data_IF_313535830798
#
_entry.id   IF_313535830798
#
_cell.length_a   1.000
_cell.length_b   1.000
_cell.length_c   1.000
_cell.angle_alpha   90.00
_cell.angle_beta   90.00
_cell.angle_gamma   90.00
#
_symmetry.space_group_name_H-M   'P 1'
#
loop_
_entity.id
_entity.type
_entity.pdbx_description
1 polymer ?
#
# COMPACT_ATOMS: atom_id res chain seq x y z
N UNK A 1 -12.40 5.32 17.62
CA UNK A 1 -12.60 4.50 16.87
C UNK A 1 -12.04 4.30 15.62
N UNK A 2 -11.19 3.31 15.03
CA UNK A 2 -10.79 3.04 13.83
C UNK A 2 -11.47 3.71 12.90
N UNK A 3 -10.54 3.66 12.02
CA UNK A 3 -11.45 4.26 10.46
C UNK A 3 -11.61 2.81 9.52
N UNK A 4 -10.51 1.78 9.82
CA UNK A 4 -11.43 0.70 9.08
C UNK A 4 -12.11 -0.45 9.47
N UNK A 5 -11.99 -0.76 10.50
CA UNK A 5 -13.13 -1.38 11.44
C UNK A 5 -14.04 -1.26 12.15
N UNK A 6 -13.92 0.18 12.22
CA UNK A 6 -14.91 0.67 12.79
C UNK A 6 -15.35 0.99 14.48
N UNK A 7 -14.24 -0.18 14.89
CA UNK A 7 -14.63 -0.52 16.06
C UNK A 7 -13.76 0.49 17.26
N UNK A 8 -14.31 0.72 18.75
CA UNK A 8 -13.19 1.23 19.68
C UNK A 8 -12.66 0.33 20.12
N UNK A 9 -11.59 1.09 20.00
CA UNK A 9 -9.93 0.22 20.42
C UNK A 9 -9.45 1.22 21.34
N UNK A 10 -7.99 0.55 21.87
CA UNK A 10 -7.62 1.48 22.68
C UNK A 10 -6.42 1.92 22.20
N UNK A 11 -5.44 0.53 21.73
CA UNK A 11 -4.57 1.52 20.66
C UNK A 11 -4.88 1.99 19.32
N UNK A 12 -4.67 3.42 19.28
CA UNK A 12 -5.08 4.10 18.07
C UNK A 12 -4.13 5.03 17.57
N UNK A 13 -3.65 5.59 16.10
CA UNK A 13 -2.59 5.89 15.90
C UNK A 13 -3.28 6.83 15.04
N UNK A 14 -2.98 8.51 14.39
CA UNK A 14 -3.62 9.49 13.98
C UNK A 14 -3.07 8.66 12.39
N UNK A 15 -4.18 8.65 11.18
CA UNK A 15 -3.69 8.46 10.06
C UNK A 15 -2.97 9.24 9.31
N UNK A 16 -3.44 10.90 9.46
CA UNK A 16 -2.71 12.04 9.00
C UNK A 16 -1.03 12.32 9.27
N UNK A 17 -0.75 11.27 10.05
CA UNK A 17 0.79 11.94 10.91
C UNK A 17 1.81 11.22 9.89
N UNK A 18 2.50 11.56 9.59
CA UNK A 18 3.67 11.22 8.73
C UNK A 18 4.66 10.05 10.05
N UNK A 19 5.01 8.72 9.44
CA UNK A 19 6.07 8.08 10.04
C UNK A 19 6.52 7.37 9.26
N UNK A 20 7.97 7.39 9.40
CA UNK A 20 9.07 7.06 8.59
C UNK A 20 8.84 6.91 7.06
N UNK A 21 8.66 8.76 7.02
CA UNK A 21 8.23 9.20 5.31
C UNK A 21 7.21 8.81 4.77
N UNK A 22 6.36 7.95 5.36
CA UNK A 22 4.79 7.68 4.55
C UNK A 22 3.76 8.18 5.34
N UNK A 23 3.18 8.55 4.94
CA UNK A 23 1.70 8.20 5.22
C UNK A 23 0.62 7.58 5.36
N UNK A 24 -0.25 7.12 5.89
CA UNK A 24 -0.78 6.04 6.37
C UNK A 24 -2.07 6.22 5.02
N UNK A 25 -2.61 7.36 5.47
CA UNK A 25 -3.49 8.31 4.77
C UNK A 25 -3.61 7.40 2.83
N UNK A 26 -2.02 8.24 2.51
CA UNK A 26 -1.74 7.92 1.51
C UNK A 26 -1.84 6.64 0.56
N UNK A 27 -1.58 5.28 1.35
CA UNK A 27 -1.44 4.56 1.04
C UNK A 27 -2.83 3.45 1.00
N UNK A 28 -3.35 3.69 2.15
CA UNK A 28 -4.51 3.43 1.75
C UNK A 28 -5.81 4.08 0.88
N UNK A 29 -5.59 5.37 0.79
CA UNK A 29 -6.22 6.15 -0.91
C UNK A 29 -5.67 5.27 -1.71
N UNK A 30 -4.40 5.28 -2.09
CA UNK A 30 -3.95 4.66 -3.46
C UNK A 30 -3.92 3.17 -3.42
N UNK A 31 -3.43 2.13 -2.78
CA UNK A 31 -3.28 1.06 -2.61
C UNK A 31 -4.87 0.26 -2.15
N UNK A 32 -5.52 0.93 -1.43
CA UNK A 32 -6.68 0.47 -1.10
C UNK A 32 -8.07 0.70 -1.97
N UNK A 33 -7.98 1.69 -2.36
CA UNK A 33 -9.10 2.48 -2.81
C UNK A 33 -10.04 3.05 -1.75
N UNK A 34 -9.84 3.34 -0.87
CA UNK A 34 -10.46 3.70 0.45
C UNK A 34 -11.17 5.48 0.03
N UNK A 35 -12.25 5.72 -0.32
CA UNK A 35 -12.85 7.09 -0.34
C UNK A 35 -12.17 7.88 1.22
N UNK A 36 -11.29 8.50 1.42
CA UNK A 36 -11.01 9.25 2.76
C UNK A 36 -10.83 10.81 2.18
N UNK A 37 -10.99 11.37 3.02
CA UNK A 37 -10.47 13.07 2.80
C UNK A 37 -10.42 12.98 4.32
N UNK A 38 -9.66 14.14 4.42
CA UNK A 38 -9.19 14.95 5.71
C UNK A 38 -10.94 15.50 5.88
N UNK A 39 -11.37 15.57 7.48
CA UNK A 39 -12.57 16.41 7.42
C UNK A 39 -13.39 15.70 6.80
N UNK A 40 -13.52 14.48 6.55
CA UNK A 40 -14.85 13.69 5.66
C UNK A 40 -16.16 12.91 7.15
N UNK A 41 -15.74 13.64 8.16
CA UNK A 41 -16.38 13.48 9.32
C UNK A 41 -16.38 11.68 10.06
N UNK A 42 -15.59 11.18 9.66
CA UNK A 42 -15.46 10.18 9.53
C UNK A 42 -14.18 10.06 10.60
N UNK A 43 -13.61 8.93 11.54
CA UNK A 43 -12.56 8.62 12.62
C UNK A 43 -11.56 8.88 11.99
N UNK A 44 -10.43 9.73 12.39
CA UNK A 44 -8.95 10.01 11.89
C UNK A 44 -7.82 8.96 12.14
N UNK A 45 -8.23 8.25 12.62
CA UNK A 45 -7.18 7.32 13.87
C UNK A 45 -7.35 6.00 13.38
N UNK A 46 -6.12 5.05 12.90
CA UNK A 46 -6.45 3.81 12.68
C UNK A 46 -6.07 2.76 13.99
N UNK A 47 -6.30 1.54 14.13
CA UNK A 47 -6.09 1.20 15.52
C UNK A 47 -4.82 -0.38 14.75
N UNK A 48 -4.08 -0.89 16.12
CA UNK A 48 -2.93 -1.13 15.44
C UNK A 48 -2.85 -2.34 14.93
N UNK A 49 -4.14 -3.48 14.87
CA UNK A 49 -4.72 -4.75 13.91
C UNK A 49 -4.20 -3.86 12.67
N UNK A 50 -5.22 -3.36 12.31
CA UNK A 50 -5.30 -2.85 11.07
C UNK A 50 -4.17 -2.36 10.65
N UNK A 51 -3.45 -1.32 11.41
CA UNK A 51 -2.22 -1.00 10.94
C UNK A 51 -1.52 -1.78 10.35
N UNK A 52 -1.35 -2.77 11.26
CA UNK A 52 -0.36 -4.01 11.12
C UNK A 52 -0.70 -4.97 9.59
N UNK A 53 -1.76 -5.35 9.64
CA UNK A 53 -2.73 -5.55 8.14
C UNK A 53 -2.08 -4.55 7.24
N UNK A 54 -2.47 -3.46 7.20
CA UNK A 54 -2.03 -2.58 5.82
C UNK A 54 -0.09 -3.16 5.88
N UNK A 55 0.34 -3.09 6.68
CA UNK A 55 1.85 -3.40 6.74
C UNK A 55 2.10 -4.55 5.75
N UNK A 56 1.60 -5.49 6.45
CA UNK A 56 1.30 -6.83 5.39
C UNK A 56 1.17 -6.92 4.11
N UNK A 57 -0.23 -5.64 3.47
CA UNK A 57 -0.50 -5.77 2.66
C UNK A 57 0.31 -5.33 1.55
N UNK A 58 1.17 -4.08 2.21
CA UNK A 58 2.08 -3.06 1.57
C UNK A 58 3.60 -4.24 1.50
N UNK A 59 3.71 -4.23 2.23
CA UNK A 59 5.00 -5.80 1.73
C UNK A 59 4.44 -6.73 1.12
N UNK A 60 3.87 -7.36 0.88
CA UNK A 60 3.71 -8.11 -0.22
C UNK A 60 3.04 -7.41 -1.34
N UNK A 61 2.62 -6.40 -1.90
CA UNK A 61 2.19 -5.49 -3.24
C UNK A 61 3.65 -5.29 -3.51
N UNK A 62 4.89 -4.73 -2.50
CA UNK A 62 6.20 -4.39 -3.32
C UNK A 62 7.29 -5.75 -3.62
N UNK A 63 6.30 -7.22 -3.25
CA UNK A 63 6.94 -8.62 -4.19
C UNK A 63 6.35 -8.71 -5.00
N UNK A 64 4.99 -8.31 -5.14
CA UNK A 64 4.10 -8.35 -6.83
C UNK A 64 4.88 -7.32 -7.65
N UNK A 65 5.29 -6.02 -7.29
CA UNK A 65 5.75 -4.72 -8.02
C UNK A 65 7.20 -5.75 -8.40
N UNK A 66 8.32 -6.08 -7.58
CA UNK A 66 9.74 -6.69 -8.05
C UNK A 66 9.33 -7.62 -9.04
N UNK A 67 8.68 -8.70 -9.09
CA UNK A 67 8.26 -9.60 -9.35
C UNK A 67 7.58 -9.52 -11.00
N UNK A 68 7.07 -8.56 -11.33
CA UNK A 68 7.08 -7.88 -12.44
C UNK A 68 7.59 -7.15 -12.78
N UNK A 69 8.57 -6.28 -12.50
CA UNK A 69 9.56 -6.15 -12.91
C UNK A 69 10.98 -6.86 -13.87
N UNK A 70 11.56 -7.91 -13.24
CA UNK A 70 12.25 -9.22 -13.49
C UNK A 70 11.21 -9.79 -14.59
N UNK A 71 10.08 -9.95 -14.29
CA UNK A 71 9.08 -10.70 -15.79
C UNK A 71 9.37 -9.58 -16.89
N UNK A 72 9.00 -8.49 -16.91
CA UNK A 72 9.48 -8.04 -17.94
C UNK A 72 10.45 -7.38 -18.55
N UNK A 73 11.77 -7.27 -17.58
CA UNK A 73 13.20 -7.43 -18.04
C UNK A 73 13.68 -8.35 -18.91
N UNK A 74 13.05 -9.50 -18.38
CA UNK A 74 13.15 -11.20 -19.01
C UNK A 74 12.87 -11.19 -20.35
N UNK A 75 11.23 -10.32 -20.52
CA UNK A 75 10.92 -10.68 -21.66
C UNK A 75 11.74 -9.67 -22.81
N UNK A 76 12.04 -8.24 -22.17
CA UNK A 76 12.81 -7.74 -23.28
C UNK A 76 13.91 -8.29 -23.58
N UNK A 77 14.92 -9.25 -22.60
CA UNK A 77 16.24 -9.53 -23.16
C UNK A 77 15.89 -10.53 -24.41
N UNK A 78 14.64 -11.74 -24.12
CA UNK A 78 14.50 -12.62 -25.44
C UNK A 78 13.76 -12.22 -26.76
N UNK A 79 13.54 -10.75 -26.74
CA UNK A 79 13.19 -9.75 -27.95
C UNK A 79 14.34 -9.81 -28.88
N UNK A 80 15.31 -9.06 -27.72
CA UNK A 80 16.81 -8.74 -28.37
C UNK A 80 17.39 -9.78 -28.94
N UNK A 81 17.86 -11.10 -28.83
CA UNK A 81 18.22 -12.25 -29.04
C UNK A 81 17.77 -12.58 -30.09
N UNK A 82 16.29 -12.44 -30.89
CA UNK A 82 15.74 -12.87 -31.70
C UNK A 82 16.11 -11.98 -32.66
N UNK A 83 16.86 -10.70 -32.80
CA UNK A 83 17.12 -9.93 -33.76
C UNK A 83 18.46 -10.15 -34.12
N UNK A 84 19.48 -10.53 -32.95
CA UNK A 84 20.33 -10.78 -33.85
C UNK A 84 21.29 -11.79 -34.89
N UNK A 85 20.23 -12.91 -35.18
CA UNK A 85 19.98 -13.93 -36.18
C UNK A 85 19.15 -14.02 -37.28
N UNK A 86 19.36 -12.74 -37.92
CA UNK A 86 18.45 -12.28 -39.04
C UNK A 86 20.35 -11.48 -40.32
#
# INVERSE_FOLDING_TARGET
ICRICFEIKSDVRPLFSKKEDRFIYEELVKYAHLNLHINDGGPATICGQCFEELNVFMAFLDKCKRANEIFLQHMQCQNDTRHSDR
#
